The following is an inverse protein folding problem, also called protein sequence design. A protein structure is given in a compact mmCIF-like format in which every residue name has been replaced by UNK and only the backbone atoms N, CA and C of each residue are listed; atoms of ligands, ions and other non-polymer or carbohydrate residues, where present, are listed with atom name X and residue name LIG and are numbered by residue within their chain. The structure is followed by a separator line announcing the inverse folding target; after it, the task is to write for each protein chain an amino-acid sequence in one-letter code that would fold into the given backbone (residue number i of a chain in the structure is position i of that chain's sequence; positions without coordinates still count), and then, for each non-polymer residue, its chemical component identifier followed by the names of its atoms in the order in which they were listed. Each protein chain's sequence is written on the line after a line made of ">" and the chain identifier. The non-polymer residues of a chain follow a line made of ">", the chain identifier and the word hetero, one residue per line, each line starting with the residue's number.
data_IF_237458805081
#
_entry.id   IF_237458805081
#
_cell.length_a   1.000
_cell.length_b   1.000
_cell.length_c   1.000
_cell.angle_alpha   90.00
_cell.angle_beta   90.00
_cell.angle_gamma   90.00
#
_symmetry.space_group_name_H-M   'P 1'
#
loop_
_entity.id
_entity.type
_entity.pdbx_description
1 polymer ?
#
# COMPACT_ATOMS: atom_id res chain seq x y z
N UNK A 1 51.54 14.05 6.10
CA UNK A 1 50.83 13.58 4.61
C UNK A 1 48.96 13.74 5.26
N UNK A 2 48.87 14.76 5.30
CA UNK A 2 48.03 15.66 4.36
C UNK A 2 46.93 14.51 3.33
N UNK A 3 45.69 15.17 3.43
CA UNK A 3 44.58 15.00 2.59
C UNK A 3 43.31 15.24 3.34
N UNK A 4 43.03 16.26 3.83
CA UNK A 4 41.87 17.12 3.17
C UNK A 4 40.51 16.97 2.79
N UNK A 5 39.40 16.77 3.45
CA UNK A 5 38.55 17.38 3.80
C UNK A 5 37.92 18.16 2.16
N UNK A 6 36.45 17.16 1.66
CA UNK A 6 35.41 17.59 0.88
C UNK A 6 34.27 18.10 1.94
N UNK A 7 34.45 19.10 2.76
CA UNK A 7 33.61 20.66 1.60
C UNK A 7 32.11 20.58 1.11
N UNK A 8 31.19 20.13 1.74
CA UNK A 8 30.04 20.99 1.61
C UNK A 8 29.99 21.92 0.15
N UNK A 9 29.04 20.82 -0.70
CA UNK A 9 28.71 21.64 -2.30
C UNK A 9 27.13 21.06 -2.38
N UNK A 10 26.41 21.81 -1.20
CA UNK A 10 24.77 21.56 -1.31
C UNK A 10 24.22 23.18 -0.99
N UNK A 11 24.93 24.32 -1.40
CA UNK A 11 24.09 25.73 -1.07
C UNK A 11 24.10 26.21 -3.04
N UNK A 12 23.56 25.49 -3.96
CA UNK A 12 23.45 26.03 -5.16
C UNK A 12 22.15 27.05 -4.96
N UNK A 13 22.55 28.31 -5.15
CA UNK A 13 22.55 29.46 -5.97
C UNK A 13 20.88 29.38 -6.40
N UNK A 14 20.15 30.28 -5.88
CA UNK A 14 19.14 30.66 -6.42
C UNK A 14 18.89 32.20 -5.54
N UNK A 15 19.67 33.29 -5.50
CA UNK A 15 19.90 34.71 -5.39
C UNK A 15 18.12 35.62 -6.12
N UNK A 16 17.68 35.72 -4.92
CA UNK A 16 16.76 36.98 -4.74
C UNK A 16 16.13 37.34 -6.35
N UNK A 17 15.60 37.82 -7.34
CA UNK A 17 15.97 38.47 -8.82
C UNK A 17 15.46 40.24 -7.91
N UNK A 18 16.29 41.14 -8.12
CA UNK A 18 15.90 42.09 -7.82
C UNK A 18 14.94 42.63 -9.29
N UNK A 19 13.62 42.88 -8.39
CA UNK A 19 12.16 43.73 -9.19
C UNK A 19 12.92 45.13 -9.53
N UNK A 20 13.42 45.12 -11.14
CA UNK A 20 13.57 47.03 -11.38
C UNK A 20 12.43 46.91 -12.13
N UNK A 21 11.56 48.10 -11.43
CA UNK A 21 9.89 48.50 -12.42
C UNK A 21 10.31 49.20 -13.24
N UNK A 22 9.99 48.88 -14.32
CA UNK A 22 9.64 50.15 -15.68
C UNK A 22 7.74 50.06 -15.63
N UNK A 23 8.05 51.31 -15.76
CA UNK A 23 6.16 52.18 -15.89
C UNK A 23 5.98 52.03 -17.56
N UNK A 24 5.35 51.36 -17.94
CA UNK A 24 4.50 51.47 -19.28
C UNK A 24 3.97 50.47 -20.27
N UNK A 25 3.68 49.48 -20.04
CA UNK A 25 2.97 49.40 -21.40
C UNK A 25 1.80 48.58 -21.22
N UNK A 26 0.02 49.06 -21.59
CA UNK A 26 -0.93 48.04 -21.24
C UNK A 26 -0.52 46.90 -22.18
N UNK A 27 -0.59 45.66 -21.39
CA UNK A 27 -0.99 44.63 -22.43
C UNK A 27 -2.12 43.86 -21.99
N UNK A 28 -2.75 43.41 -22.56
CA UNK A 28 -4.39 42.89 -22.01
C UNK A 28 -3.96 41.91 -21.09
N UNK A 29 -4.86 42.05 -19.85
CA UNK A 29 -5.56 40.90 -19.45
C UNK A 29 -6.50 40.18 -20.69
N UNK A 30 -5.76 39.31 -21.38
CA UNK A 30 -6.65 37.91 -21.68
C UNK A 30 -6.37 36.61 -20.32
N UNK A 31 -7.66 36.50 -20.11
CA UNK A 31 -8.35 35.55 -19.11
C UNK A 31 -7.71 34.14 -19.59
N UNK A 32 -6.78 33.83 -19.54
CA UNK A 32 -6.60 32.31 -19.71
C UNK A 32 -7.40 31.45 -19.11
N UNK A 33 -8.91 31.38 -18.86
CA UNK A 33 -9.76 30.37 -18.77
C UNK A 33 -9.32 28.96 -19.04
N UNK A 34 -8.08 28.63 -18.67
CA UNK A 34 -7.03 27.16 -18.73
C UNK A 34 -8.32 26.22 -18.34
N UNK A 35 -9.23 25.96 -19.34
CA UNK A 35 -9.75 25.04 -19.72
C UNK A 35 -9.14 23.09 -18.80
N UNK A 36 -9.50 23.28 -17.83
CA UNK A 36 -8.84 21.81 -17.03
C UNK A 36 -9.59 20.93 -17.90
N UNK A 37 -9.14 20.22 -18.63
CA UNK A 37 -9.47 19.17 -19.76
C UNK A 37 -9.86 17.91 -18.54
N UNK A 38 -11.24 17.07 -19.05
CA UNK A 38 -11.52 16.32 -17.92
C UNK A 38 -10.55 15.39 -17.94
N UNK A 39 -10.08 15.16 -16.49
CA UNK A 39 -9.05 14.33 -16.05
C UNK A 39 -9.93 13.02 -15.83
N UNK A 40 -9.64 12.02 -16.87
CA UNK A 40 -10.48 10.72 -16.93
C UNK A 40 -9.87 10.59 -15.42
N UNK A 41 -11.25 10.78 -14.53
CA UNK A 41 -11.27 9.95 -13.13
C UNK A 41 -10.31 8.12 -13.44
N UNK A 42 -9.04 8.21 -12.52
CA UNK A 42 -8.59 6.92 -12.56
C UNK A 42 -9.36 5.63 -12.68
N UNK A 43 -8.62 4.57 -13.54
CA UNK A 43 -9.35 3.50 -13.56
C UNK A 43 -9.81 3.34 -12.01
N UNK A 44 -11.21 2.43 -11.93
CA UNK A 44 -11.40 2.03 -10.26
C UNK A 44 -10.67 1.08 -10.13
N UNK A 45 -10.54 0.90 -9.22
CA UNK A 45 -9.70 -0.27 -8.50
C UNK A 45 -9.55 -1.66 -9.10
N UNK A 46 -9.09 -2.40 -9.74
CA UNK A 46 -9.42 -3.58 -10.19
C UNK A 46 -10.02 -5.10 -9.13
N UNK A 47 -11.19 -5.23 -8.93
CA UNK A 47 -11.81 -6.04 -8.06
C UNK A 47 -10.98 -6.98 -8.45
N UNK A 48 -9.92 -7.36 -7.09
CA UNK A 48 -9.19 -8.87 -6.96
C UNK A 48 -10.82 -9.76 -7.15
N UNK A 49 -10.55 -10.75 -7.65
CA UNK A 49 -11.56 -11.67 -7.75
C UNK A 49 -10.71 -12.75 -6.65
N UNK A 50 -11.49 -13.43 -5.95
CA UNK A 50 -10.15 -13.71 -4.88
C UNK A 50 -11.19 -15.25 -4.87
N UNK A 51 -9.84 -15.94 -5.05
CA UNK A 51 -10.85 -17.83 -5.19
C UNK A 51 -10.62 -18.10 -3.50
N UNK A 52 -11.78 -19.00 -3.10
CA UNK A 52 -11.90 -19.49 -1.78
C UNK A 52 -12.35 -20.80 -2.49
N UNK A 53 -11.33 -21.87 -1.51
CA UNK A 53 -11.06 -23.43 -1.57
C UNK A 53 -12.19 -23.99 -0.20
N UNK A 54 -12.55 -24.73 -0.21
CA UNK A 54 -14.08 -25.47 0.33
C UNK A 54 -13.52 -27.07 -0.20
N UNK A 55 -13.56 -27.53 1.07
CA UNK A 55 -13.23 -28.83 1.31
C UNK A 55 -13.89 -29.73 2.02
N UNK A 56 -14.52 -31.05 2.14
CA UNK A 56 -15.85 -31.16 2.87
C UNK A 56 -15.41 -32.62 3.21
N UNK A 57 -15.15 -32.96 4.48
CA UNK A 57 -14.83 -34.82 4.86
C UNK A 57 -15.97 -35.08 6.09
N UNK A 58 -16.50 -37.01 6.15
CA UNK A 58 -17.07 -37.07 7.04
C UNK A 58 -15.90 -37.78 8.05
N UNK A 59 -15.73 -37.39 8.99
CA UNK A 59 -15.33 -38.11 10.16
C UNK A 59 -16.12 -38.69 11.27
N UNK A 60 -16.28 -39.63 11.75
CA UNK A 60 -16.93 -40.51 12.53
C UNK A 60 -18.87 -40.12 12.47
N UNK A 61 -19.09 -40.28 11.37
CA UNK A 61 -20.38 -39.59 10.85
C UNK A 61 -20.89 -38.46 11.23
N UNK A 62 -19.99 -37.25 11.10
CA UNK A 62 -20.36 -35.89 10.88
C UNK A 62 -19.66 -35.33 10.24
N UNK A 63 -20.07 -34.43 9.30
CA UNK A 63 -19.54 -33.48 8.40
C UNK A 63 -18.77 -33.16 8.68
N UNK A 64 -17.09 -32.38 8.18
CA UNK A 64 -16.46 -31.54 8.91
C UNK A 64 -15.88 -30.51 7.81
N UNK A 65 -16.33 -29.53 7.37
CA UNK A 65 -15.95 -28.49 6.40
C UNK A 65 -14.72 -27.54 6.39
N UNK A 66 -13.84 -27.78 5.68
CA UNK A 66 -12.42 -26.24 5.76
C UNK A 66 -12.60 -25.41 4.77
N UNK A 67 -12.95 -24.39 5.09
CA UNK A 67 -13.21 -23.35 4.09
C UNK A 67 -11.69 -21.95 4.25
N UNK A 68 -11.26 -21.80 3.34
CA UNK A 68 -9.91 -21.38 3.18
C UNK A 68 -10.19 -19.77 2.79
N UNK A 69 -9.30 -18.98 2.36
CA UNK A 69 -9.24 -17.81 1.23
C UNK A 69 -10.54 -16.71 1.57
N UNK A 70 -11.78 -17.42 2.02
CA UNK A 70 -12.74 -16.71 2.47
C UNK A 70 -12.82 -14.74 3.54
N UNK A 71 -12.06 -15.31 4.56
CA UNK A 71 -11.68 -14.42 6.10
C UNK A 71 -10.09 -14.38 6.25
N UNK A 72 -10.05 -13.69 6.90
CA UNK A 72 -8.84 -13.35 7.45
C UNK A 72 -7.67 -13.19 6.65
N UNK A 73 -7.76 -12.91 5.75
CA UNK A 73 -6.77 -13.07 4.40
C UNK A 73 -5.38 -12.01 4.49
N UNK A 74 -5.89 -11.21 5.52
CA UNK A 74 -4.53 -10.27 6.36
C UNK A 74 -3.33 -11.44 7.05
N UNK A 75 -3.78 -12.54 7.13
CA UNK A 75 -3.04 -13.29 8.37
C UNK A 75 -2.06 -14.27 7.23
N UNK A 76 -1.46 -14.44 7.66
CA UNK A 76 -0.69 -15.45 7.00
C UNK A 76 -1.45 -16.83 6.70
N UNK A 77 -2.05 -17.31 7.33
CA UNK A 77 -2.98 -18.27 6.86
C UNK A 77 -4.49 -18.18 7.91
N UNK A 78 -5.09 -18.80 7.28
CA UNK A 78 -6.80 -18.67 7.87
C UNK A 78 -7.73 -19.89 7.25
N UNK A 79 -7.99 -20.31 8.43
CA UNK A 79 -9.51 -21.78 8.13
C UNK A 79 -10.68 -21.36 8.83
N UNK A 80 -11.50 -21.48 8.31
CA UNK A 80 -12.99 -21.77 8.80
C UNK A 80 -13.23 -23.38 8.65
N UNK A 81 -13.64 -23.81 9.91
CA UNK A 81 -13.35 -25.46 10.35
C UNK A 81 -15.03 -25.06 10.79
N UNK A 82 -15.81 -25.50 10.14
CA UNK A 82 -17.36 -25.95 10.23
C UNK A 82 -17.64 -27.57 10.74
N UNK A 83 -17.87 -27.74 11.87
CA UNK A 83 -18.96 -28.96 12.47
C UNK A 83 -19.97 -28.97 12.66
N UNK A 84 -21.00 -29.36 12.04
CA UNK A 84 -22.26 -29.26 12.45
C UNK A 84 -22.63 -27.94 12.95
N UNK A 85 -23.65 -27.55 13.89
CA UNK A 85 -23.66 -26.56 14.00
C UNK A 85 -22.24 -25.10 14.68
N UNK A 86 -21.13 -25.41 14.74
CA UNK A 86 -19.92 -25.55 15.44
C UNK A 86 -19.04 -24.70 14.26
N UNK A 87 -18.81 -23.51 14.28
CA UNK A 87 -17.81 -23.05 13.65
C UNK A 87 -16.65 -22.50 14.39
N UNK A 88 -15.74 -22.25 14.03
CA UNK A 88 -14.17 -22.26 14.49
C UNK A 88 -13.54 -21.48 13.26
N UNK A 89 -13.29 -20.23 13.69
CA UNK A 89 -12.05 -19.45 12.46
C UNK A 89 -10.56 -19.69 13.44
N UNK A 90 -10.18 -20.07 13.06
CA UNK A 90 -8.34 -20.31 12.75
C UNK A 90 -7.69 -19.61 12.13
N UNK A 91 -6.88 -18.37 12.84
CA UNK A 91 -5.69 -17.71 11.76
C UNK A 91 -4.21 -18.03 12.71
N UNK A 92 -3.35 -17.73 11.18
CA UNK A 92 -1.98 -18.03 12.11
C UNK A 92 -1.48 -17.18 11.72
N UNK A 93 -0.75 -16.02 12.16
CA UNK A 93 0.09 -15.23 11.88
C UNK A 93 1.77 -15.81 11.99
N UNK A 94 2.66 -15.22 11.83
CA UNK A 94 4.19 -15.39 11.69
C UNK A 94 5.02 -14.79 11.05
N UNK A 95 6.21 -14.38 11.88
CA UNK A 95 6.77 -13.70 11.72
C UNK A 95 7.59 -13.12 10.59
N UNK A 96 8.10 -12.88 9.54
CA UNK A 96 8.53 -12.75 7.95
C UNK A 96 10.10 -12.69 8.34
N UNK A 97 10.53 -12.63 9.67
CA UNK A 97 11.87 -12.80 10.27
C UNK A 97 12.34 -13.39 10.92
N UNK A 98 13.55 -14.13 11.94
CA UNK A 98 13.29 -14.55 13.31
C UNK A 98 14.54 -13.42 13.74
N UNK A 99 14.18 -13.54 14.93
CA UNK A 99 14.70 -12.60 15.64
C UNK A 99 15.92 -13.15 16.10
N UNK A 100 17.50 -12.60 15.77
CA UNK A 100 19.11 -13.02 15.94
C UNK A 100 19.32 -13.59 17.06
N UNK A 101 18.45 -13.09 18.58
CA UNK A 101 18.97 -13.54 19.92
C UNK A 101 17.51 -14.63 20.42
N UNK A 102 16.78 -14.94 19.84
CA UNK A 102 15.79 -15.51 19.89
C UNK A 102 16.12 -17.32 19.96
N UNK A 103 16.01 -17.79 21.44
CA UNK A 103 17.08 -19.09 21.53
C UNK A 103 15.50 -20.33 21.87
N UNK A 104 14.17 -19.51 21.92
CA UNK A 104 13.20 -20.69 22.12
C UNK A 104 12.13 -20.49 21.45
N UNK A 105 11.15 -20.77 20.78
CA UNK A 105 10.04 -20.62 19.71
C UNK A 105 9.10 -20.05 21.04
#
# INVERSE_FOLDING_TARGET
>A
MSMAVASLRFLARRRHQLRLAVPGTRAAFLSDTAEEAPQAAPPPPGRKVLESFREEFEIGGRLIAFETGKMARFANGSVVISMEDTNVLSTVAAAKSSDPVRDFL
#
